data_IF_805546791511
#
_entry.id   IF_805546791511
#
_cell.length_a   1.000
_cell.length_b   1.000
_cell.length_c   1.000
_cell.angle_alpha   90.00
_cell.angle_beta   90.00
_cell.angle_gamma   90.00
#
_symmetry.space_group_name_H-M   'P 1'
#
loop_
_entity.id
_entity.type
_entity.pdbx_description
1 polymer ?
#
# COMPACT_ATOMS: atom_id res chain seq x y z
N UNK A 1 -6.47 7.96 -12.28
CA UNK A 1 -7.11 7.66 -11.19
C UNK A 1 -6.78 7.25 -10.04
N UNK A 2 -6.81 7.58 -9.28
CA UNK A 2 -6.33 6.52 -7.74
C UNK A 2 -7.47 5.76 -7.35
N UNK A 3 -7.02 4.29 -7.17
CA UNK A 3 -8.04 3.60 -6.38
C UNK A 3 -8.05 3.71 -4.71
N UNK A 4 -9.24 3.21 -4.13
CA UNK A 4 -8.89 3.41 -2.90
C UNK A 4 -9.09 1.49 -2.60
N UNK A 5 -8.50 1.05 -1.05
CA UNK A 5 -8.78 -0.29 -0.90
C UNK A 5 -10.09 -0.31 -0.41
N UNK A 6 -11.00 0.19 0.49
CA UNK A 6 -12.45 0.36 0.43
C UNK A 6 -13.38 1.04 -0.84
N UNK A 7 -13.00 1.68 -1.38
CA UNK A 7 -14.05 1.17 -3.13
C UNK A 7 -13.42 0.04 -4.08
N UNK A 8 -12.17 -0.80 -3.70
CA UNK A 8 -12.47 -1.81 -4.22
C UNK A 8 -12.95 -3.20 -3.83
N UNK A 9 -12.81 -2.60 -2.39
CA UNK A 9 -13.72 -4.08 -1.59
C UNK A 9 -15.08 -4.03 -2.07
N UNK A 10 -15.62 -2.38 -1.82
CA UNK A 10 -17.11 -2.31 -2.34
C UNK A 10 -17.44 -3.07 -3.14
N UNK A 11 -16.81 -2.74 -4.61
CA UNK A 11 -16.75 -3.34 -5.92
C UNK A 11 -16.45 -4.53 -5.59
N UNK A 12 -15.57 -5.30 -5.05
CA UNK A 12 -15.52 -7.09 -5.02
C UNK A 12 -16.53 -7.14 -4.71
N UNK A 13 -17.28 -6.80 -3.60
CA UNK A 13 -18.35 -7.06 -3.12
C UNK A 13 -20.07 -7.16 -3.78
N UNK A 14 -19.99 -6.14 -4.41
CA UNK A 14 -21.29 -5.78 -5.47
C UNK A 14 -20.95 -6.94 -6.51
N UNK A 15 -19.64 -7.40 -6.70
CA UNK A 15 -19.64 -8.22 -8.07
C UNK A 15 -19.38 -10.10 -7.90
N UNK A 16 -19.31 -9.82 -6.07
CA UNK A 16 -19.46 -11.45 -5.39
C UNK A 16 -18.00 -11.91 -5.85
N UNK A 17 -16.99 -11.20 -6.02
CA UNK A 17 -15.73 -11.68 -6.85
C UNK A 17 -14.27 -11.65 -5.19
N UNK A 18 -13.26 -12.39 -5.66
CA UNK A 18 -12.28 -11.72 -4.91
C UNK A 18 -11.81 -10.24 -5.24
N UNK A 19 -11.02 -9.68 -4.16
CA UNK A 19 -10.28 -8.62 -4.33
C UNK A 19 -9.42 -8.66 -5.80
N UNK A 20 -8.50 -9.54 -5.63
CA UNK A 20 -8.01 -9.51 -7.08
C UNK A 20 -8.62 -10.01 -8.38
N UNK A 21 -9.65 -10.40 -8.28
CA UNK A 21 -10.33 -10.52 -9.34
C UNK A 21 -11.28 -9.38 -9.92
N UNK A 22 -11.52 -8.58 -8.71
CA UNK A 22 -11.84 -6.86 -9.24
C UNK A 22 -11.14 -6.21 -8.98
N UNK A 23 -9.95 -6.08 -9.25
CA UNK A 23 -8.87 -5.42 -9.37
C UNK A 23 -8.53 -5.73 -11.08
N UNK A 24 -8.45 -6.43 -11.38
CA UNK A 24 -8.02 -7.11 -12.92
C UNK A 24 -9.77 -6.70 -13.63
N UNK A 25 -11.00 -6.54 -13.42
CA UNK A 25 -11.88 -6.23 -14.16
C UNK A 25 -11.89 -4.54 -14.16
N UNK A 26 -11.71 -3.89 -12.87
CA UNK A 26 -11.34 -2.44 -13.13
C UNK A 26 -10.38 -1.99 -13.61
N UNK A 27 -9.05 -2.62 -13.79
CA UNK A 27 -8.66 -2.08 -15.03
C UNK A 27 -8.70 -2.27 -16.36
N UNK A 28 -9.33 -3.28 -16.37
CA UNK A 28 -9.91 -3.86 -17.96
C UNK A 28 -11.06 -2.40 -18.49
N UNK A 29 -12.13 -2.62 -17.27
CA UNK A 29 -12.74 -1.09 -17.20
C UNK A 29 -12.36 0.22 -17.75
N UNK A 30 -11.62 0.33 -17.01
CA UNK A 30 -10.98 1.73 -17.01
C UNK A 30 -10.08 2.12 -18.10
N UNK A 31 -9.18 1.14 -18.60
CA UNK A 31 -8.81 0.54 -19.66
C UNK A 31 -9.54 0.72 -21.39
N UNK A 32 -10.91 0.09 -20.83
CA UNK A 32 -12.04 0.19 -21.89
C UNK A 32 -12.88 2.08 -21.95
N UNK A 33 -12.53 2.91 -21.33
CA UNK A 33 -12.71 3.79 -20.93
C UNK A 33 -12.02 4.98 -21.21
N UNK A 34 -10.40 4.75 -21.60
CA UNK A 34 -9.28 5.66 -21.82
C UNK A 34 -8.70 5.92 -20.36
N UNK A 35 -9.19 5.43 -19.42
CA UNK A 35 -8.84 5.81 -17.85
C UNK A 35 -7.76 5.04 -18.08
N UNK A 36 -6.33 5.59 -17.22
CA UNK A 36 -5.21 5.22 -16.66
C UNK A 36 -5.49 4.95 -14.96
N UNK A 37 -5.54 3.97 -14.36
CA UNK A 37 -5.03 3.75 -13.23
C UNK A 37 -3.68 4.06 -12.55
N UNK A 38 -3.45 5.01 -11.82
CA UNK A 38 -1.99 5.41 -11.74
C UNK A 38 -1.58 4.80 -9.88
N UNK A 39 -2.83 4.84 -8.76
CA UNK A 39 -2.32 4.11 -7.83
C UNK A 39 -3.17 3.42 -7.46
N UNK A 40 -2.79 2.86 -6.38
CA UNK A 40 -3.55 2.51 -5.00
C UNK A 40 -3.18 2.42 -3.97
N UNK A 41 -4.43 3.05 -3.20
CA UNK A 41 -4.53 3.70 -1.87
C UNK A 41 -4.72 2.46 -1.13
N UNK A 42 -3.82 1.82 -0.25
CA UNK A 42 -4.27 1.08 0.37
C UNK A 42 -4.95 0.86 1.95
N UNK A 43 -4.99 2.63 2.21
CA UNK A 43 -5.75 2.93 3.45
C UNK A 43 -5.32 2.26 5.04
N UNK A 44 -4.36 1.05 5.15
CA UNK A 44 -4.42 0.58 6.25
C UNK A 44 -2.91 0.45 7.16
N UNK A 45 -2.88 0.67 8.05
CA UNK A 45 -2.07 0.60 9.26
C UNK A 45 -0.79 -0.06 9.03
N UNK A 46 -0.10 0.02 8.35
CA UNK A 46 1.42 -0.49 8.14
C UNK A 46 2.51 0.17 9.16
N UNK A 47 2.87 1.00 8.59
CA UNK A 47 4.12 1.52 9.26
C UNK A 47 3.67 2.23 10.86
N UNK A 48 4.38 1.97 11.87
CA UNK A 48 3.61 2.53 13.18
C UNK A 48 2.84 1.31 14.23
N UNK A 49 2.55 0.39 13.11
CA UNK A 49 1.61 -0.41 14.06
C UNK A 49 2.04 -1.72 14.34
N UNK A 50 1.52 -1.95 15.48
CA UNK A 50 2.74 -2.70 16.70
C UNK A 50 2.51 -4.36 16.23
N UNK A 51 1.51 -4.70 15.19
CA UNK A 51 1.43 -6.28 14.80
C UNK A 51 3.09 -6.83 14.19
N UNK A 52 3.46 -7.78 15.05
CA UNK A 52 4.18 -8.45 13.84
C UNK A 52 4.87 -8.50 12.69
N UNK A 53 6.18 -7.97 12.74
CA UNK A 53 6.69 -7.74 11.21
C UNK A 53 6.51 -7.95 10.01
N UNK A 54 6.14 -9.32 10.32
CA UNK A 54 6.06 -10.40 9.15
C UNK A 54 4.27 -10.61 8.56
N UNK A 55 3.29 -10.00 9.89
CA UNK A 55 2.14 -9.98 9.32
C UNK A 55 1.81 -8.97 8.58
N UNK A 56 2.58 -8.02 8.68
CA UNK A 56 2.81 -6.44 8.03
C UNK A 56 2.98 -6.57 6.51
N UNK A 57 4.31 -7.48 6.76
CA UNK A 57 5.04 -7.70 5.43
C UNK A 57 4.17 -8.43 4.40
N UNK A 58 2.95 -9.57 4.91
CA UNK A 58 2.71 -10.43 4.69
C UNK A 58 1.34 -9.41 3.41
N UNK A 59 0.42 -8.82 4.31
CA UNK A 59 -0.43 -7.35 4.15
C UNK A 59 0.19 -6.54 3.01
N UNK A 60 0.96 -5.85 3.26
CA UNK A 60 2.34 -5.51 1.88
C UNK A 60 2.61 -5.48 0.51
N UNK A 61 2.83 -7.29 0.85
CA UNK A 61 2.34 -8.29 -0.10
C UNK A 61 1.50 -8.56 -0.54
N UNK A 62 0.02 -8.66 -0.34
CA UNK A 62 -1.10 -8.63 -1.01
C UNK A 62 -1.57 -7.27 -1.44
N UNK A 63 -1.01 -6.15 -1.03
CA UNK A 63 -1.42 -5.02 -1.88
C UNK A 63 -0.56 -4.58 -3.22
N UNK A 64 0.85 -5.24 -3.00
CA UNK A 64 1.84 -4.93 -4.10
C UNK A 64 1.01 -5.67 -5.52
N UNK A 65 0.40 -6.95 -5.00
CA UNK A 65 -0.40 -7.79 -6.09
C UNK A 65 -1.32 -7.43 -6.24
N UNK A 66 -2.01 -6.59 -5.85
CA UNK A 66 -3.62 -6.11 -6.00
C UNK A 66 -3.17 -4.64 -6.70
N UNK A 67 -1.99 -3.98 -6.44
CA UNK A 67 -1.59 -2.56 -7.65
C UNK A 67 -1.31 -3.39 -8.67
N UNK A 68 -0.08 -4.48 -8.73
CA UNK A 68 0.26 -5.23 -10.36
C UNK A 68 -0.95 -5.14 -10.86
N UNK A 69 -2.09 -5.84 -10.44
CA UNK A 69 -3.16 -6.38 -11.37
C UNK A 69 -4.16 -4.97 -11.45
N UNK A 70 -4.15 -4.08 -10.69
CA UNK A 70 -4.84 -2.86 -11.55
C UNK A 70 -3.95 -2.10 -12.30
N UNK A 71 -2.67 -2.14 -12.62
CA UNK A 71 -1.65 -1.63 -13.56
C UNK A 71 -0.88 -0.29 -12.76
N UNK A 72 -1.57 -0.19 -11.58
CA UNK A 72 -1.44 0.87 -10.62
C UNK A 72 0.70 1.06 -10.86
N UNK A 73 1.15 2.21 -10.93
CA UNK A 73 2.50 2.48 -10.78
C UNK A 73 2.93 2.62 -9.39
N UNK A 74 1.97 3.48 -8.30
CA UNK A 74 2.17 3.64 -7.09
C UNK A 74 1.35 3.03 -6.32
N UNK A 75 1.91 2.66 -5.47
CA UNK A 75 1.16 1.76 -4.48
C UNK A 75 1.38 3.62 -2.63
N UNK A 76 0.44 3.53 -2.39
CA UNK A 76 -0.09 4.57 -1.26
C UNK A 76 0.00 4.14 -0.22
N UNK A 77 0.81 4.06 1.16
CA UNK A 77 1.42 3.37 2.39
C UNK A 77 1.19 4.41 3.16
N UNK A 78 -0.10 4.59 3.49
CA UNK A 78 -0.30 5.78 4.75
C UNK A 78 0.37 4.58 6.24
N UNK A 79 0.71 5.91 7.10
CA UNK A 79 1.23 5.86 8.47
C UNK A 79 -0.45 4.89 9.23
N UNK A 80 0.31 3.96 10.54
CA UNK A 80 -0.74 3.73 11.12
C UNK A 80 -1.88 5.39 11.78
N UNK A 81 -2.70 5.42 11.94
CA UNK A 81 -4.01 6.13 12.66
C UNK A 81 -4.26 5.52 14.05
N UNK A 82 -3.86 4.69 13.92
CA UNK A 82 -3.90 4.22 15.77
C UNK A 82 -3.17 4.98 16.69
N UNK A 83 -3.68 5.40 17.67
CA UNK A 83 -2.82 6.15 18.65
C UNK A 83 -2.17 5.50 19.47
N UNK A 84 -0.65 5.69 19.85
CA UNK A 84 -0.21 5.16 20.65
C UNK A 84 0.12 4.07 20.13
N UNK A 85 0.22 3.85 18.59
CA UNK A 85 1.43 2.77 18.08
C UNK A 85 2.28 3.51 17.13
N UNK A 86 3.39 3.74 17.72
CA UNK A 86 4.76 4.30 16.95
C UNK A 86 5.96 3.56 17.25
N UNK A 87 5.85 2.45 17.74
CA UNK A 87 7.08 1.72 18.50
C UNK A 87 8.03 1.39 17.12
N UNK A 88 8.50 1.24 16.03
CA UNK A 88 8.80 1.09 15.23
C UNK A 88 10.15 1.71 15.12
N UNK A 89 10.71 1.91 16.11
CA UNK A 89 12.05 2.74 17.02
C UNK A 89 13.28 1.55 16.14
N UNK A 90 13.28 0.36 16.11
CA UNK A 90 13.87 -1.07 15.75
C UNK A 90 14.35 -1.19 14.55
N UNK A 91 13.13 -0.78 13.52
CA UNK A 91 13.08 -0.78 12.17
C UNK A 91 13.39 0.05 11.01
N UNK A 92 13.43 1.62 12.01
CA UNK A 92 13.95 2.48 10.93
C UNK A 92 15.82 2.20 11.34
N UNK A 93 16.03 1.78 10.96
CA UNK A 93 17.74 1.63 10.75
C UNK A 93 17.99 2.80 10.53
N UNK A 94 18.48 4.00 11.17
CA UNK A 94 18.70 5.70 10.01
C UNK A 94 20.07 4.63 10.13
N UNK A 95 20.82 4.58 8.92
CA UNK A 95 22.12 4.46 8.42
C UNK A 95 22.92 5.57 9.18
N UNK A 96 23.88 5.03 10.17
CA UNK A 96 24.92 6.39 10.22
C UNK A 96 25.89 6.39 9.34
N UNK A 97 25.12 7.67 8.75
CA UNK A 97 25.79 8.45 7.70
C UNK A 97 27.58 8.38 8.60
N UNK A 98 28.65 8.46 8.39
CA UNK A 98 29.70 8.54 9.32
C UNK A 98 30.14 9.77 8.57
N UNK A 99 30.19 10.96 9.29
CA UNK A 99 30.45 11.84 9.71
C UNK A 99 32.14 12.19 9.59
N UNK A 100 32.67 12.39 8.28
CA UNK A 100 34.07 13.01 8.40
C UNK A 100 34.34 14.74 9.06
N UNK A 101 34.43 14.60 10.30
CA UNK A 101 35.13 15.69 10.55
C UNK A 101 36.18 16.41 10.03
N UNK A 102 36.25 17.18 9.10
CA UNK A 102 37.40 17.93 8.36
C UNK A 102 37.55 19.13 9.41
N UNK A 103 38.78 19.23 9.99
CA UNK A 103 39.31 19.88 10.79
C UNK A 103 40.42 20.69 9.94
N UNK A 104 39.84 22.25 9.49
CA UNK A 104 40.88 22.93 8.96
C UNK A 104 42.22 23.37 9.84
#
# INVERSE_FOLDING_TARGET
MEITWPDLEFYANSISTSILSAATKMADLASKNGVTIIALASFQNFEGHLSPLNDRLAKATSWLVVARELGAEYLQMPSTYIRGQNNDRKVISVTKKKSYLIIN
#
